data_IF_283498366037
#
_entry.id   IF_283498366037
#
_cell.length_a   1.000
_cell.length_b   1.000
_cell.length_c   1.000
_cell.angle_alpha   90.00
_cell.angle_beta   90.00
_cell.angle_gamma   90.00
#
_symmetry.space_group_name_H-M   'P 1'
#
loop_
_entity.id
_entity.type
_entity.pdbx_description
1 polymer ?
#
# COMPACT_ATOMS: atom_id res chain seq x y z
N UNK A 1 -17.49 33.78 4.07
CA UNK A 1 -15.89 34.11 4.51
C UNK A 1 -15.27 33.27 4.49
N UNK A 2 -15.21 31.97 5.85
CA UNK A 2 -14.58 30.89 5.81
C UNK A 2 -14.09 30.07 4.71
N UNK A 3 -15.55 29.11 4.60
CA UNK A 3 -15.47 28.76 3.64
C UNK A 3 -14.57 29.10 2.19
N UNK A 4 -14.15 30.34 1.53
CA UNK A 4 -13.36 31.08 0.63
C UNK A 4 -12.22 30.73 0.99
N UNK A 5 -11.36 31.10 2.35
CA UNK A 5 -10.38 31.03 2.67
C UNK A 5 -9.83 29.93 3.10
N UNK A 6 -10.37 28.62 3.39
CA UNK A 6 -9.61 27.59 3.76
C UNK A 6 -9.85 27.05 2.14
N UNK A 7 -10.87 26.82 1.16
CA UNK A 7 -10.51 27.07 -0.36
C UNK A 7 -9.44 27.34 -0.58
N UNK A 8 -8.81 28.86 -0.48
CA UNK A 8 -7.53 28.94 -1.31
C UNK A 8 -6.37 28.69 -0.11
N UNK A 9 -6.71 28.59 0.83
CA UNK A 9 -5.56 27.73 1.68
C UNK A 9 -5.09 26.37 1.35
N UNK A 10 -6.13 25.69 0.50
CA UNK A 10 -5.65 24.38 -0.04
C UNK A 10 -5.01 24.25 -1.77
N UNK A 11 -3.90 23.55 -1.67
CA UNK A 11 -3.01 23.74 -2.98
C UNK A 11 -4.04 24.41 -4.74
N UNK A 12 -4.21 24.30 -5.06
CA UNK A 12 -4.65 24.30 -6.50
C UNK A 12 -4.72 23.16 -7.52
N UNK A 13 -4.05 22.00 -7.10
CA UNK A 13 -4.17 20.73 -7.56
C UNK A 13 -4.97 20.07 -7.23
N UNK A 14 -5.52 20.58 -5.91
CA UNK A 14 -6.80 19.48 -5.29
C UNK A 14 -7.61 19.96 -5.43
N UNK A 15 -8.27 21.57 -5.61
CA UNK A 15 -9.41 21.83 -5.70
C UNK A 15 -10.44 21.70 -6.88
N UNK A 16 -10.02 20.72 -7.82
CA UNK A 16 -10.67 20.27 -9.13
C UNK A 16 -11.05 18.63 -8.16
N UNK A 17 -10.43 18.32 -7.47
CA UNK A 17 -10.73 16.73 -6.85
C UNK A 17 -11.41 16.72 -5.75
N UNK A 18 -11.54 18.24 -4.98
CA UNK A 18 -12.45 17.86 -3.37
C UNK A 18 -14.52 18.23 -3.99
N UNK A 19 -15.53 17.48 -3.59
CA UNK A 19 -16.45 17.45 -3.81
C UNK A 19 -17.06 18.78 -3.34
N UNK A 20 -17.64 19.73 -4.30
CA UNK A 20 -18.42 20.65 -3.55
C UNK A 20 -19.82 20.80 -2.10
N UNK A 21 -19.17 21.90 -1.11
CA UNK A 21 -19.89 21.87 -0.05
C UNK A 21 -20.26 23.70 -0.31
N UNK A 22 -21.73 23.31 0.41
CA UNK A 22 -22.15 24.50 1.05
C UNK A 22 -21.87 25.50 2.13
N UNK A 23 -21.22 24.58 3.40
CA UNK A 23 -20.42 25.17 4.70
C UNK A 23 -19.28 24.70 4.70
N UNK A 24 -17.94 25.52 5.49
CA UNK A 24 -17.04 25.14 6.16
C UNK A 24 -17.21 24.03 6.52
N UNK A 25 -18.00 24.00 7.77
CA UNK A 25 -18.10 22.14 8.68
C UNK A 25 -17.50 21.18 7.51
N UNK A 26 -18.92 21.49 6.55
CA UNK A 26 -19.28 20.32 5.87
C UNK A 26 -18.28 20.19 4.48
N UNK A 27 -17.54 21.16 3.95
CA UNK A 27 -16.30 21.08 3.75
C UNK A 27 -14.70 20.37 3.89
N UNK A 28 -14.88 20.26 5.28
CA UNK A 28 -13.59 19.82 6.23
C UNK A 28 -14.07 18.65 6.36
N UNK A 29 -15.42 18.02 6.83
CA UNK A 29 -15.78 16.36 6.85
C UNK A 29 -15.52 15.96 5.56
N UNK A 30 -15.53 16.49 4.60
CA UNK A 30 -15.40 16.22 2.93
C UNK A 30 -14.20 15.86 2.44
N UNK A 31 -13.50 16.98 2.98
CA UNK A 31 -12.03 17.41 3.17
C UNK A 31 -10.95 15.78 3.08
N UNK A 32 -11.67 16.08 4.62
CA UNK A 32 -10.83 14.80 5.83
C UNK A 32 -11.30 13.38 5.17
N UNK A 33 -12.47 13.13 4.46
CA UNK A 33 -12.82 11.72 3.82
C UNK A 33 -11.88 11.61 2.68
N UNK A 34 -12.11 12.73 2.42
CA UNK A 34 -11.27 12.35 0.84
C UNK A 34 -9.87 11.91 1.10
N UNK A 35 -9.13 12.34 1.76
CA UNK A 35 -7.79 12.21 1.83
C UNK A 35 -7.80 10.36 3.06
N UNK A 36 -8.51 10.40 3.70
CA UNK A 36 -8.84 9.11 4.45
C UNK A 36 -9.10 7.76 3.12
N UNK A 37 -9.84 8.03 2.23
CA UNK A 37 -10.18 7.30 1.09
C UNK A 37 -8.74 7.13 0.39
N UNK A 38 -7.90 8.27 0.05
CA UNK A 38 -7.36 7.95 -0.80
C UNK A 38 -5.86 7.33 0.11
N UNK A 39 -5.80 7.35 1.33
CA UNK A 39 -4.24 6.72 2.21
C UNK A 39 -4.96 4.81 1.84
N UNK A 40 -6.18 4.73 2.30
CA UNK A 40 -6.74 3.63 2.26
C UNK A 40 -6.03 2.95 0.58
N UNK A 41 -6.37 3.85 -0.49
CA UNK A 41 -6.38 3.90 -1.55
C UNK A 41 -5.18 3.28 -1.91
N UNK A 42 -4.18 3.66 -1.24
CA UNK A 42 -2.33 3.81 -1.47
C UNK A 42 -2.13 2.58 -1.15
N UNK A 43 -2.81 2.38 0.65
CA UNK A 43 -2.73 1.20 1.17
C UNK A 43 -2.58 -0.07 0.31
N UNK A 44 -3.90 -0.15 0.10
CA UNK A 44 -4.47 -1.67 -1.04
C UNK A 44 -3.37 -1.50 -2.45
N UNK A 45 -3.28 -0.11 -2.95
CA UNK A 45 -2.31 -0.13 -4.50
C UNK A 45 -0.98 -1.22 -3.64
N UNK A 46 0.14 -0.48 -2.59
CA UNK A 46 1.01 -1.32 -1.83
C UNK A 46 0.83 -2.93 -1.81
N UNK A 47 -0.25 -3.02 -1.04
CA UNK A 47 -0.36 -4.34 -0.80
C UNK A 47 -0.90 -4.91 -1.84
N UNK A 48 -1.44 -4.72 -2.97
CA UNK A 48 -1.56 -5.22 -4.71
C UNK A 48 -0.12 -5.63 -5.24
N UNK A 49 1.03 -4.68 -5.21
CA UNK A 49 2.58 -4.49 -5.45
C UNK A 49 3.00 -5.47 -5.28
N UNK A 50 2.84 -5.91 -3.78
CA UNK A 50 3.44 -6.73 -2.61
C UNK A 50 2.86 -8.29 -3.41
N UNK A 51 1.72 -8.76 -3.09
CA UNK A 51 1.22 -9.70 -3.88
C UNK A 51 1.42 -9.87 -5.18
N UNK A 52 1.70 -9.29 -6.34
CA UNK A 52 2.20 -9.04 -7.69
C UNK A 52 3.45 -9.53 -7.37
N UNK A 53 4.39 -8.57 -6.35
CA UNK A 53 5.83 -9.24 -6.46
C UNK A 53 5.92 -10.76 -6.03
N UNK A 54 6.46 -11.29 -6.95
CA UNK A 54 7.16 -13.01 -7.12
C UNK A 54 8.17 -13.54 -7.17
N UNK A 55 8.79 -14.27 -6.58
CA UNK A 55 10.00 -14.59 -6.43
C UNK A 55 9.96 -15.35 -7.57
N UNK A 56 11.25 -15.26 -8.19
CA UNK A 56 11.59 -15.52 -10.27
C UNK A 56 12.45 -16.67 -10.01
N UNK A 57 12.66 -17.27 -8.84
CA UNK A 57 14.01 -18.52 -9.16
C UNK A 57 15.17 -18.29 -8.84
N UNK A 58 15.79 -17.15 -9.85
CA UNK A 58 16.74 -17.07 -10.84
C UNK A 58 17.51 -15.24 -9.78
N UNK A 59 17.02 -15.10 -9.30
CA UNK A 59 17.41 -13.70 -8.64
C UNK A 59 17.89 -13.63 -6.90
N UNK A 60 18.91 -13.30 -6.59
CA UNK A 60 19.42 -13.45 -5.58
C UNK A 60 17.99 -13.03 -4.34
N UNK A 61 18.34 -13.80 -3.44
CA UNK A 61 16.61 -13.70 -2.51
C UNK A 61 17.21 -12.90 -1.80
N UNK A 62 17.85 -12.67 -1.45
CA UNK A 62 18.79 -11.36 -0.43
C UNK A 62 18.30 -9.57 -1.12
N UNK A 63 18.00 -9.74 -2.35
CA UNK A 63 17.50 -8.60 -3.27
C UNK A 63 16.47 -8.65 -3.23
N UNK A 64 15.56 -9.64 -3.61
CA UNK A 64 14.18 -9.92 -3.53
C UNK A 64 13.59 -9.56 -2.00
N UNK A 65 14.26 -10.00 -0.68
CA UNK A 65 13.82 -9.50 0.67
C UNK A 65 13.52 -8.47 0.70
N UNK A 66 14.84 -7.50 0.51
CA UNK A 66 15.14 -5.88 0.76
C UNK A 66 13.75 -4.78 -0.02
N UNK A 67 13.73 -5.71 -1.52
CA UNK A 67 12.76 -4.86 -2.09
C UNK A 67 11.45 -5.38 -1.36
N UNK A 68 11.09 -6.08 -0.99
CA UNK A 68 9.99 -6.36 -0.53
C UNK A 68 9.83 -5.52 0.72
N UNK A 69 10.58 -5.71 1.90
CA UNK A 69 10.81 -4.88 3.22
C UNK A 69 10.68 -3.14 2.42
N UNK A 70 11.94 -3.03 1.70
CA UNK A 70 11.62 -1.32 1.16
C UNK A 70 10.11 -1.07 0.89
N UNK A 71 9.29 -1.80 0.15
CA UNK A 71 8.45 -1.67 -0.48
C UNK A 71 7.21 -1.53 0.48
N UNK A 72 7.57 -2.22 2.09
CA UNK A 72 6.28 -2.49 3.14
C UNK A 72 6.97 -1.65 4.22
N UNK A 73 8.40 -1.19 4.35
CA UNK A 73 8.44 -0.66 5.39
C UNK A 73 8.08 0.36 6.53
N UNK A 74 6.99 0.71 6.02
CA UNK A 74 6.21 1.87 7.01
C UNK A 74 4.75 1.84 7.22
N UNK A 75 4.05 0.57 6.34
CA UNK A 75 2.72 0.57 6.01
C UNK A 75 2.20 -1.06 7.06
N UNK A 76 3.31 -2.04 6.44
CA UNK A 76 3.04 -3.33 6.95
C UNK A 76 3.63 -3.77 8.01
N UNK A 77 2.93 -4.61 9.05
CA UNK A 77 3.70 -5.12 10.25
C UNK A 77 4.91 -6.50 9.70
N UNK A 78 6.00 -6.82 10.73
CA UNK A 78 6.72 -7.94 10.09
C UNK A 78 6.30 -8.80 9.46
N UNK A 79 5.09 -8.89 11.09
CA UNK A 79 4.27 -10.74 10.49
C UNK A 79 3.62 -10.74 9.03
N UNK A 80 3.26 -9.80 8.52
CA UNK A 80 2.63 -9.64 7.17
C UNK A 80 3.52 -9.81 5.99
N UNK A 81 4.73 -9.40 6.57
CA UNK A 81 6.14 -9.32 5.64
C UNK A 81 6.53 -10.81 5.51
N UNK A 82 6.48 -11.36 6.94
CA UNK A 82 7.35 -12.63 6.95
C UNK A 82 6.22 -13.60 6.27
N UNK A 83 5.15 -13.65 6.07
CA UNK A 83 4.05 -14.66 5.42
C UNK A 83 4.18 -14.14 4.12
N UNK A 84 3.90 -13.06 3.69
CA UNK A 84 4.20 -12.76 1.98
C UNK A 84 5.46 -13.27 1.79
N UNK A 85 6.44 -13.19 2.57
CA UNK A 85 7.54 -13.65 1.84
C UNK A 85 7.96 -15.17 1.73
N UNK A 86 7.26 -16.05 3.04
CA UNK A 86 7.38 -17.43 3.10
C UNK A 86 5.97 -18.00 2.00
N UNK A 87 4.67 -17.07 1.78
CA UNK A 87 4.21 -17.73 0.17
C UNK A 87 4.95 -17.88 -0.89
N UNK A 88 5.59 -16.52 -1.37
CA UNK A 88 6.14 -16.44 -2.34
C UNK A 88 7.56 -17.25 -2.54
N UNK A 89 7.93 -17.72 -1.51
CA UNK A 89 9.21 -18.89 -1.44
C UNK A 89 7.93 -20.32 -1.50
N UNK A 90 7.22 -20.79 -0.51
CA UNK A 90 6.54 -21.92 -0.71
C UNK A 90 5.98 -22.12 -2.32
N UNK A 91 5.28 -21.40 -2.71
CA UNK A 91 5.04 -21.86 -4.54
C UNK A 91 6.47 -21.63 -5.60
N UNK A 92 7.76 -21.25 -5.17
CA UNK A 92 8.68 -21.91 -5.84
C UNK A 92 9.60 -23.18 -5.27
N UNK A 93 9.45 -23.51 -3.94
CA UNK A 93 9.27 -24.53 -3.00
C UNK A 93 8.91 -25.86 -2.24
N UNK A 94 7.70 -25.98 -3.18
CA UNK A 94 6.43 -26.60 -2.74
C UNK A 94 6.87 -28.04 -3.41
N UNK A 95 8.23 -28.62 -4.18
CA UNK A 95 8.41 -29.06 -4.92
C UNK A 95 9.93 -29.70 -3.42
N UNK A 96 10.07 -29.36 -2.98
CA UNK A 96 10.53 -30.33 -1.58
C UNK A 96 10.16 -31.73 -1.40
N UNK A 97 9.98 -32.69 -2.30
CA UNK A 97 9.76 -34.03 -2.59
C UNK A 97 11.20 -34.37 -1.18
N UNK A 98 10.11 -35.10 0.33
CA UNK A 98 10.99 -35.53 0.70
C UNK A 98 11.39 -36.78 0.19
N UNK A 99 12.80 -36.82 -0.32
CA UNK A 99 13.51 -37.76 -0.81
C UNK A 99 14.22 -38.56 0.75
N UNK A 100 13.34 -39.19 1.74
CA UNK A 100 13.75 -40.04 2.59
C UNK A 100 13.87 -41.18 1.87
N UNK A 101 15.21 -40.94 1.58
CA UNK A 101 16.22 -42.38 1.38
C UNK A 101 16.20 -43.20 2.46
N UNK A 102 16.02 -44.41 1.94
CA UNK A 102 15.63 -45.95 2.44
C UNK A 102 17.06 -46.11 3.71
#
# INVERSE_FOLDING_TARGET
>A
MCLIIIKRSILEAFQGSIPKSQSARKFLIKFEQFFTINEKAEVINLLAKLISMKYKGKRNIRKYIMKMSNLASNQFGEDLLMHLVLISFLTHFGQFKVNDNT
#
